data_IF_893110675808
#
_entry.id   IF_893110675808
#
_cell.length_a   1.000
_cell.length_b   1.000
_cell.length_c   1.000
_cell.angle_alpha   90.00
_cell.angle_beta   90.00
_cell.angle_gamma   90.00
#
_symmetry.space_group_name_H-M   'P 1'
#
loop_
_entity.id
_entity.type
_entity.pdbx_description
1 polymer ?
#
# COMPACT_ATOMS: atom_id res chain seq x y z
N UNK A 1 -6.24 -13.29 13.32
CA UNK A 1 -5.66 -13.09 11.87
C UNK A 1 -4.59 -12.02 12.39
N UNK A 2 -3.55 -11.39 11.33
CA UNK A 2 -2.82 -10.51 11.93
C UNK A 2 -3.51 -9.48 11.48
N UNK A 3 -3.78 -8.50 12.27
CA UNK A 3 -4.14 -6.82 12.02
C UNK A 3 -3.15 -6.13 11.94
N UNK A 4 -2.68 -5.22 10.56
CA UNK A 4 -1.73 -4.16 10.34
C UNK A 4 -2.26 -2.87 10.43
N UNK A 5 -1.20 -1.60 10.78
CA UNK A 5 -1.63 -0.09 10.45
C UNK A 5 -0.37 0.23 9.69
N UNK A 6 -0.67 0.63 8.07
CA UNK A 6 0.70 1.15 7.53
C UNK A 6 -0.23 2.64 7.04
N UNK A 7 1.00 3.79 7.48
CA UNK A 7 0.93 4.45 6.58
C UNK A 7 1.53 4.59 4.84
N UNK A 8 0.50 5.33 4.19
CA UNK A 8 1.09 4.93 2.62
C UNK A 8 1.22 6.39 1.43
N UNK A 9 1.43 6.71 0.92
CA UNK A 9 1.30 7.98 0.30
C UNK A 9 1.01 7.32 -1.35
N UNK A 10 -0.55 7.36 -0.76
CA UNK A 10 -1.31 6.52 -2.44
C UNK A 10 -0.99 8.00 -3.56
N UNK A 11 -0.48 7.57 -4.82
CA UNK A 11 -0.36 8.10 -5.70
C UNK A 11 -0.61 7.77 -6.82
N UNK A 12 -2.00 8.82 -7.92
CA UNK A 12 -2.73 7.95 -8.72
C UNK A 12 -1.98 7.50 -9.89
N UNK A 13 -2.75 6.67 -10.24
CA UNK A 13 -1.56 5.36 -11.11
C UNK A 13 -1.98 5.85 -12.61
N UNK A 14 -3.16 6.60 -13.11
CA UNK A 14 -2.94 7.67 -13.97
C UNK A 14 -2.04 8.83 -14.43
N UNK A 15 -0.73 8.67 -14.55
CA UNK A 15 0.06 9.93 -14.24
C UNK A 15 -0.08 10.46 -15.74
N UNK A 16 -1.22 10.25 -16.66
CA UNK A 16 -1.13 10.91 -18.25
C UNK A 16 -2.28 11.54 -17.88
N UNK A 17 -3.42 11.50 -17.30
CA UNK A 17 -4.74 12.42 -17.11
C UNK A 17 -4.75 12.82 -15.46
N UNK A 18 -3.84 12.53 -14.83
CA UNK A 18 -3.90 13.13 -12.96
C UNK A 18 -2.46 13.51 -12.56
N UNK A 19 -2.08 14.49 -12.21
CA UNK A 19 -1.19 14.81 -11.66
C UNK A 19 -1.19 15.28 -10.20
N UNK A 20 -1.64 14.28 -9.51
CA UNK A 20 -2.26 13.96 -7.92
C UNK A 20 -0.85 13.49 -7.42
N UNK A 21 -1.00 14.21 -5.96
CA UNK A 21 0.39 14.01 -5.29
C UNK A 21 0.26 14.37 -4.10
N UNK A 22 0.00 13.32 -3.42
CA UNK A 22 -0.04 13.22 -1.77
C UNK A 22 0.54 13.89 -0.96
N UNK A 23 0.43 15.30 0.11
CA UNK A 23 0.97 16.03 0.89
C UNK A 23 0.91 15.48 2.14
N UNK A 24 0.09 14.42 2.67
CA UNK A 24 0.15 13.54 3.47
C UNK A 24 -0.15 12.08 3.36
N UNK A 25 0.29 11.22 4.52
CA UNK A 25 0.27 9.68 3.86
C UNK A 25 -1.66 9.68 4.31
N UNK A 26 -1.40 8.42 4.09
CA UNK A 26 -2.89 7.44 4.55
C UNK A 26 -2.82 6.76 4.90
N UNK A 27 -3.50 6.75 6.26
CA UNK A 27 -3.27 5.57 7.53
C UNK A 27 -4.24 4.47 6.97
N UNK A 28 -3.67 3.20 6.40
CA UNK A 28 -4.75 2.13 5.84
C UNK A 28 -4.58 0.86 6.82
N UNK A 29 -5.60 0.18 7.75
CA UNK A 29 -5.84 -0.40 8.36
C UNK A 29 -6.46 -1.57 8.09
N UNK A 30 -5.69 -3.19 8.12
CA UNK A 30 -6.66 -4.59 7.12
C UNK A 30 -5.91 -5.57 8.15
N UNK A 31 -6.09 -6.70 7.14
CA UNK A 31 -5.60 -7.87 7.54
C UNK A 31 -5.22 -8.92 6.38
N UNK A 32 -4.78 -9.51 6.19
CA UNK A 32 -3.43 -10.32 5.57
C UNK A 32 -4.72 -10.82 4.50
N UNK A 33 -4.92 -10.15 2.94
CA UNK A 33 -5.81 -10.89 2.32
C UNK A 33 -6.61 -9.81 2.35
N UNK A 34 -6.96 -8.74 2.63
CA UNK A 34 -7.88 -7.33 2.54
C UNK A 34 -7.49 -6.68 1.32
N UNK A 35 -8.42 -6.26 0.36
CA UNK A 35 -8.69 -5.08 -0.50
C UNK A 35 -9.24 -3.64 -0.26
N UNK A 36 -8.26 -3.04 -0.50
CA UNK A 36 -8.33 -1.29 0.08
C UNK A 36 -9.01 -0.55 -1.42
N UNK A 37 -10.26 0.18 -0.89
CA UNK A 37 -10.60 1.44 -2.08
C UNK A 37 -10.01 2.79 -1.29
N UNK A 38 -9.54 3.15 -2.86
CA UNK A 38 -9.00 4.60 -2.78
C UNK A 38 -9.43 5.73 -3.95
N UNK A 39 -10.28 6.29 -3.56
CA UNK A 39 -10.40 7.62 -4.48
C UNK A 39 -9.58 8.52 -4.66
N UNK A 40 -8.88 8.22 -5.57
CA UNK A 40 -7.97 9.70 -6.46
C UNK A 40 -8.47 10.66 -5.91
N UNK A 41 -8.21 11.91 -5.29
CA UNK A 41 -9.06 13.06 -4.84
C UNK A 41 -8.67 14.31 -6.15
N UNK A 42 -7.67 13.95 -6.72
CA UNK A 42 -7.15 14.54 -8.04
C UNK A 42 -8.03 14.32 -9.23
N UNK A 43 -8.92 13.11 -9.75
CA UNK A 43 -8.91 13.00 -10.89
C UNK A 43 -11.02 11.94 -10.48
N UNK A 44 -10.84 11.76 -9.36
CA UNK A 44 -12.11 10.97 -8.64
C UNK A 44 -12.42 9.72 -9.10
N UNK A 45 -11.38 9.19 -10.08
CA UNK A 45 -11.48 7.95 -10.14
C UNK A 45 -11.23 7.00 -9.07
N UNK A 46 -11.94 5.96 -8.91
CA UNK A 46 -11.91 5.01 -7.58
C UNK A 46 -10.88 3.83 -8.28
N UNK A 47 -9.61 3.38 -7.07
CA UNK A 47 -8.99 2.42 -7.59
C UNK A 47 -9.17 1.37 -5.93
N UNK A 48 -8.85 0.00 -6.48
CA UNK A 48 -8.74 -1.21 -5.73
C UNK A 48 -7.25 -1.28 -5.71
N UNK A 49 -6.45 -1.52 -4.55
CA UNK A 49 -5.59 -2.01 -4.24
C UNK A 49 -5.34 -3.26 -2.99
N UNK A 50 -3.98 -3.93 -2.94
CA UNK A 50 -4.11 -4.94 -1.37
C UNK A 50 -2.22 -3.78 -1.49
N UNK A 51 -2.99 -3.98 -0.17
CA UNK A 51 -0.93 -4.02 1.10
C UNK A 51 -0.34 -5.39 1.21
N UNK A 52 0.31 -5.18 0.41
CA UNK A 52 1.67 -6.62 0.78
C UNK A 52 2.55 -6.12 1.43
N UNK A 53 2.42 -7.09 2.85
CA UNK A 53 3.32 -6.59 3.44
C UNK A 53 4.67 -7.77 3.33
N UNK A 54 5.63 -7.21 2.96
CA UNK A 54 7.11 -7.86 2.57
C UNK A 54 7.78 -8.15 4.05
N UNK A 55 8.00 -9.06 4.62
CA UNK A 55 8.76 -9.07 5.58
C UNK A 55 10.28 -8.95 5.37
N UNK A 56 11.22 -7.76 6.66
CA UNK A 56 12.64 -7.67 5.72
C UNK A 56 13.39 -8.94 6.80
N UNK A 57 13.65 -9.92 5.78
CA UNK A 57 14.89 -10.86 6.41
C UNK A 57 16.18 -10.48 6.48
N UNK A 58 16.21 -10.57 7.76
CA UNK A 58 17.28 -10.27 8.18
C UNK A 58 18.38 -11.32 9.37
N UNK A 59 19.57 -11.36 8.79
CA UNK A 59 20.58 -12.92 9.82
C UNK A 59 20.42 -13.70 8.87
N UNK A 60 19.69 -13.85 7.47
CA UNK A 60 19.45 -15.22 6.96
C UNK A 60 21.03 -15.97 7.47
N UNK A 61 21.33 -17.18 7.77
CA UNK A 61 22.69 -18.04 8.34
C UNK A 61 22.14 -19.39 6.53
N UNK A 62 22.99 -19.67 5.77
CA UNK A 62 23.28 -20.91 5.30
C UNK A 62 23.31 -21.66 6.54
N UNK A 63 21.95 -22.54 6.47
CA UNK A 63 22.49 -24.59 7.29
C UNK A 63 23.21 -25.50 5.96
N UNK A 64 25.03 -25.59 6.61
CA UNK A 64 25.15 -26.72 6.16
C UNK A 64 24.82 -27.84 6.59
N UNK A 65 24.51 -28.99 5.75
CA UNK A 65 23.90 -30.12 6.03
C UNK A 65 25.62 -30.72 6.65
#
# INVERSE_FOLDING_TARGET
MAEYEVDLFLECPDIDNCDYSPEEPTTINGEDGSSHEWTCPGCGKTYLFEVVYEPEISNMRSKSE
#
